data_IF_074535818511
#
_entry.id   IF_074535818511
#
_cell.length_a   1.000
_cell.length_b   1.000
_cell.length_c   1.000
_cell.angle_alpha   90.00
_cell.angle_beta   90.00
_cell.angle_gamma   90.00
#
_symmetry.space_group_name_H-M   'P 1'
#
loop_
_entity.id
_entity.type
_entity.pdbx_description
1 polymer ?
#
# COMPACT_ATOMS: atom_id res chain seq x y z
N UNK A 1 13.76 5.30 -20.48
CA UNK A 1 13.15 5.55 -19.31
C UNK A 1 11.83 4.48 -18.68
N UNK A 2 12.81 4.07 -16.94
CA UNK A 2 12.11 3.44 -16.44
C UNK A 2 10.73 4.28 -15.66
N UNK A 3 10.11 3.50 -15.17
CA UNK A 3 9.16 4.19 -14.24
C UNK A 3 7.96 3.44 -13.73
N UNK A 4 7.39 3.08 -12.74
CA UNK A 4 6.42 2.30 -12.24
C UNK A 4 5.22 2.53 -12.38
N UNK A 5 4.18 1.86 -13.02
CA UNK A 5 2.68 2.64 -12.91
C UNK A 5 1.70 2.15 -11.65
N UNK A 6 0.47 3.36 -11.70
CA UNK A 6 -0.19 3.26 -10.69
C UNK A 6 0.02 3.98 -9.38
N UNK A 7 1.35 4.58 -9.23
CA UNK A 7 1.10 5.40 -8.40
C UNK A 7 1.99 5.18 -7.01
N UNK A 8 2.82 4.12 -6.95
CA UNK A 8 3.24 3.39 -6.11
C UNK A 8 5.20 3.45 -6.47
N UNK A 9 5.54 3.51 -5.51
CA UNK A 9 6.99 3.62 -5.85
C UNK A 9 8.02 1.67 -6.37
N UNK A 10 7.30 0.95 -5.99
CA UNK A 10 7.47 0.13 -6.60
C UNK A 10 6.36 -0.79 -6.95
N UNK A 11 6.20 -1.02 -8.81
CA UNK A 11 4.77 -1.51 -8.78
C UNK A 11 5.47 -2.44 -10.80
N UNK A 12 4.58 -3.44 -10.84
CA UNK A 12 4.96 -3.67 -12.97
C UNK A 12 6.72 -4.23 -12.42
N UNK A 13 7.32 -4.15 -13.26
CA UNK A 13 8.31 -4.35 -13.95
C UNK A 13 9.67 -3.88 -13.00
N UNK A 14 9.27 -2.47 -12.27
CA UNK A 14 10.42 -1.47 -11.61
C UNK A 14 10.36 -1.58 -10.06
N UNK A 15 11.79 -1.79 -9.42
CA UNK A 15 12.45 -1.73 -8.31
C UNK A 15 13.27 0.11 -8.45
N UNK A 16 12.66 0.82 -7.31
CA UNK A 16 13.30 2.03 -7.41
C UNK A 16 14.82 1.99 -7.21
N UNK A 17 15.79 0.77 -7.43
CA UNK A 17 16.72 0.42 -7.52
C UNK A 17 17.27 0.20 -8.77
N UNK A 18 18.62 0.56 -8.79
CA UNK A 18 19.30 0.53 -10.08
C UNK A 18 20.65 0.03 -9.91
N UNK A 19 21.61 -1.04 -10.53
CA UNK A 19 22.69 -1.23 -10.12
C UNK A 19 23.48 -1.34 -11.56
N UNK A 20 24.29 -0.31 -11.69
CA UNK A 20 25.23 -0.33 -13.07
C UNK A 20 26.90 -0.28 -12.66
N UNK A 21 26.85 -1.61 -13.16
CA UNK A 21 28.04 -2.36 -12.94
C UNK A 21 29.23 -1.99 -14.47
N UNK A 22 30.46 -1.77 -14.40
CA UNK A 22 31.63 -1.63 -15.43
C UNK A 22 32.34 -2.88 -15.43
N UNK A 23 32.81 -2.88 -17.01
CA UNK A 23 33.32 -4.27 -17.03
C UNK A 23 34.57 -4.67 -16.01
N UNK A 24 35.33 -3.82 -15.38
CA UNK A 24 36.04 -3.56 -14.44
C UNK A 24 35.74 -4.18 -13.06
N UNK A 25 34.52 -4.20 -12.85
CA UNK A 25 33.97 -4.84 -11.33
C UNK A 25 33.64 -3.73 -10.45
N UNK A 26 33.70 -2.82 -10.84
CA UNK A 26 33.24 -1.30 -10.07
C UNK A 26 31.57 -1.07 -10.33
N UNK A 27 31.35 -0.96 -9.42
CA UNK A 27 29.66 -0.13 -9.98
C UNK A 27 29.16 1.20 -8.95
N UNK A 28 27.81 1.29 -9.35
CA UNK A 28 27.35 2.52 -8.85
C UNK A 28 25.70 2.25 -8.52
N UNK A 29 25.19 1.91 -7.27
CA UNK A 29 23.54 1.72 -7.31
C UNK A 29 23.37 3.27 -6.90
N UNK A 30 21.84 3.46 -7.75
CA UNK A 30 21.70 3.98 -7.60
C UNK A 30 19.81 3.85 -6.67
N UNK A 31 19.64 4.79 -5.68
CA UNK A 31 18.14 4.50 -5.01
C UNK A 31 17.62 5.64 -5.09
N UNK A 32 16.05 5.45 -5.89
CA UNK A 32 14.98 6.40 -6.18
C UNK A 32 13.88 6.35 -4.25
N UNK A 33 14.72 7.54 -3.53
CA UNK A 33 13.57 7.60 -2.43
C UNK A 33 12.48 8.71 -2.58
N UNK A 34 11.19 8.02 -3.39
CA UNK A 34 10.09 8.74 -3.65
C UNK A 34 8.92 7.49 -3.36
N UNK A 35 7.90 8.06 -2.92
CA UNK A 35 7.11 6.86 -2.64
C UNK A 35 5.64 7.02 -3.07
N UNK A 36 5.53 8.41 -4.54
CA UNK A 36 4.43 7.73 -5.94
C UNK A 36 5.85 7.49 -7.11
N UNK A 37 4.77 8.06 -7.92
CA UNK A 37 5.01 7.42 -9.40
C UNK A 37 6.47 7.96 -9.95
N UNK A 38 7.54 7.84 -9.77
CA UNK A 38 9.12 8.22 -10.20
C UNK A 38 9.61 7.99 -12.22
N UNK A 39 10.77 8.67 -12.36
CA UNK A 39 11.09 7.48 -13.25
C UNK A 39 12.74 7.87 -13.48
N UNK A 40 13.28 6.82 -13.96
CA UNK A 40 14.73 6.65 -13.99
C UNK A 40 15.41 6.73 -15.42
N UNK A 41 16.45 7.31 -15.94
CA UNK A 41 17.01 7.70 -17.07
C UNK A 41 18.21 6.88 -17.12
N UNK A 42 18.79 6.39 -17.74
CA UNK A 42 20.57 5.49 -17.88
C UNK A 42 20.82 6.11 -19.60
N UNK A 43 20.87 6.70 -19.81
CA UNK A 43 21.83 6.55 -20.59
C UNK A 43 23.42 6.15 -20.98
N UNK A 44 23.60 5.60 -22.02
CA UNK A 44 25.67 5.33 -22.42
C UNK A 44 25.79 6.50 -23.72
N UNK A 45 26.71 7.60 -22.77
CA UNK A 45 27.14 8.42 -24.09
C UNK A 45 28.11 8.17 -25.06
N UNK A 46 29.02 7.61 -24.38
CA UNK A 46 30.20 7.02 -24.99
C UNK A 46 30.57 5.74 -24.00
N UNK A 47 32.16 5.27 -24.24
CA UNK A 47 32.81 4.22 -23.98
C UNK A 47 32.56 4.38 -22.58
N UNK A 48 32.86 5.33 -21.86
CA UNK A 48 33.00 5.62 -20.73
C UNK A 48 32.61 6.61 -19.69
N UNK A 49 31.55 7.07 -20.19
CA UNK A 49 30.36 8.17 -19.93
C UNK A 49 28.59 7.53 -19.64
N UNK A 50 28.44 7.53 -18.86
CA UNK A 50 26.80 7.07 -17.80
C UNK A 50 26.17 8.49 -17.72
N UNK A 51 25.36 8.89 -18.14
CA UNK A 51 24.44 9.79 -17.70
C UNK A 51 23.24 9.15 -17.69
N UNK A 52 22.66 9.91 -16.18
CA UNK A 52 21.67 9.40 -15.11
C UNK A 52 20.43 10.48 -14.79
N UNK A 53 19.53 10.28 -15.36
CA UNK A 53 18.41 11.12 -14.25
C UNK A 53 17.33 10.27 -13.96
N UNK A 54 16.76 11.15 -12.79
CA UNK A 54 15.67 10.66 -11.99
C UNK A 54 14.90 11.98 -11.20
N UNK A 55 13.87 11.65 -10.98
CA UNK A 55 12.87 12.61 -10.29
C UNK A 55 11.30 11.68 -10.18
N UNK A 56 10.36 13.06 -10.28
CA UNK A 56 9.49 12.56 -10.19
C UNK A 56 9.11 12.45 -11.27
N UNK A 57 8.34 11.56 -12.46
CA UNK A 57 7.36 11.43 -13.10
C UNK A 57 6.75 12.80 -13.96
N UNK A 58 6.22 13.25 -12.99
CA UNK A 58 4.61 14.17 -13.82
C UNK A 58 4.99 15.22 -12.10
N UNK A 59 5.38 16.24 -12.45
CA UNK A 59 5.28 17.71 -11.28
C UNK A 59 4.46 19.14 -12.22
N UNK A 60 2.90 18.74 -11.47
CA UNK A 60 2.52 20.39 -11.72
C UNK A 60 1.63 20.51 -10.32
N UNK A 61 2.76 21.34 -10.29
CA UNK A 61 2.30 22.15 -8.47
C UNK A 61 2.93 23.70 -8.83
N UNK A 62 2.44 24.31 -7.75
CA UNK A 62 2.83 26.13 -7.30
C UNK A 62 3.20 25.75 -6.07
N UNK A 63 4.07 26.53 -5.59
CA UNK A 63 4.47 26.96 -3.75
C UNK A 63 4.05 28.17 -3.78
N UNK A 64 3.33 28.24 -2.20
CA UNK A 64 2.83 29.32 -2.04
C UNK A 64 3.94 29.93 -0.95
N UNK A 65 4.02 31.50 -1.16
CA UNK A 65 4.77 32.01 -0.16
C UNK A 65 5.12 30.81 1.26
N UNK A 66 6.41 30.88 1.32
CA UNK A 66 6.80 30.24 2.97
C UNK A 66 6.03 28.71 2.70
N UNK A 67 5.66 28.19 1.81
CA UNK A 67 5.26 26.71 1.55
C UNK A 67 6.98 26.10 0.92
N UNK A 68 6.88 24.76 1.71
CA UNK A 68 8.35 23.45 1.55
C UNK A 68 7.87 23.01 1.30
N UNK A 69 8.03 21.30 0.18
CA UNK A 69 7.80 20.64 -0.13
C UNK A 69 9.33 19.79 -0.12
N UNK A 70 9.01 18.01 0.07
CA UNK A 70 9.68 17.47 -0.02
C UNK A 70 9.87 16.96 -1.23
N UNK A 71 10.89 16.93 -1.96
CA UNK A 71 11.07 16.30 -3.39
C UNK A 71 11.69 14.66 -2.52
N UNK A 72 12.10 13.67 -4.34
CA UNK A 72 12.76 12.59 -3.93
C UNK A 72 14.07 12.88 -3.78
N UNK A 73 14.26 12.04 -3.00
CA UNK A 73 16.41 11.99 -2.69
C UNK A 73 16.66 10.87 -3.14
N UNK A 74 18.04 11.09 -3.89
CA UNK A 74 18.70 10.13 -4.50
C UNK A 74 19.80 10.11 -3.69
N UNK A 75 19.96 8.97 -3.62
CA UNK A 75 21.25 8.22 -3.19
C UNK A 75 21.57 7.16 -4.15
N UNK A 76 23.05 7.68 -4.06
CA UNK A 76 24.39 6.95 -4.92
C UNK A 76 25.20 6.29 -3.87
N UNK A 77 25.71 5.04 -4.26
CA UNK A 77 26.04 3.77 -3.57
C UNK A 77 27.13 3.67 -4.09
N UNK A 78 28.59 3.85 -4.13
CA UNK A 78 30.01 3.49 -5.17
C UNK A 78 30.27 2.13 -4.23
N UNK A 79 31.03 1.06 -4.90
CA UNK A 79 31.09 -0.41 -5.14
C UNK A 79 32.43 -0.32 -5.76
N UNK A 80 33.31 -1.03 -5.04
CA UNK A 80 34.38 -2.06 -5.71
C UNK A 80 35.09 -2.92 -5.01
N UNK A 81 35.50 -3.56 -5.68
CA UNK A 81 36.70 -4.84 -5.07
C UNK A 81 35.85 -6.04 -4.29
N UNK A 82 34.56 -5.90 -5.02
CA UNK A 82 33.51 -7.17 -4.35
C UNK A 82 32.74 -7.46 -5.14
N UNK A 83 32.11 -8.30 -5.37
CA UNK A 83 30.88 -8.92 -5.97
C UNK A 83 29.58 -8.29 -5.77
N UNK A 84 28.64 -8.22 -7.16
CA UNK A 84 27.64 -7.11 -7.29
C UNK A 84 26.81 -7.61 -5.83
N UNK A 85 26.21 -9.00 -5.49
CA UNK A 85 25.61 -9.25 -4.52
C UNK A 85 26.53 -8.43 -3.11
N UNK A 86 27.37 -8.33 -2.94
CA UNK A 86 28.06 -7.74 -2.08
C UNK A 86 27.90 -6.32 -1.68
N UNK A 87 28.00 -5.48 -3.19
CA UNK A 87 27.12 -4.71 -3.03
C UNK A 87 25.87 -4.35 -3.18
N UNK A 88 25.13 -5.07 -3.49
CA UNK A 88 23.66 -5.09 -3.15
C UNK A 88 23.34 -4.99 -1.83
N UNK A 89 23.77 -5.80 -0.42
CA UNK A 89 24.02 -5.98 0.14
C UNK A 89 24.27 -4.40 1.00
N UNK A 90 25.64 -4.17 0.87
CA UNK A 90 26.00 -2.99 1.06
C UNK A 90 24.54 -1.43 1.24
N UNK A 91 24.55 -1.63 -0.33
CA UNK A 91 22.42 -0.38 -0.30
C UNK A 91 21.72 -1.01 0.99
N UNK A 92 21.99 -2.76 0.68
CA UNK A 92 20.70 -2.31 2.06
C UNK A 92 21.21 -2.30 3.29
N UNK A 93 22.32 -2.40 3.96
CA UNK A 93 22.71 -2.05 4.98
C UNK A 93 22.40 -0.83 5.32
N UNK A 94 23.06 0.23 4.38
CA UNK A 94 22.65 1.67 3.94
C UNK A 94 20.74 1.53 4.44
N UNK A 95 20.30 1.42 3.44
CA UNK A 95 18.67 1.34 3.73
C UNK A 95 18.61 1.11 5.08
N UNK A 96 18.90 0.04 5.81
CA UNK A 96 18.48 -0.57 6.97
C UNK A 96 18.91 0.61 8.15
N UNK A 97 19.98 0.98 7.71
CA UNK A 97 20.80 1.85 9.23
C UNK A 97 20.20 3.52 8.74
N UNK A 98 19.46 3.79 7.67
CA UNK A 98 19.42 5.07 7.56
C UNK A 98 17.97 5.72 7.15
N UNK A 99 17.13 4.81 7.07
CA UNK A 99 15.81 4.61 6.16
C UNK A 99 15.04 4.07 6.42
N UNK A 100 15.51 2.84 7.12
CA UNK A 100 14.31 2.00 7.84
C UNK A 100 14.15 2.87 9.22
N UNK A 101 12.53 2.77 9.31
CA UNK A 101 11.73 3.27 10.56
C UNK A 101 12.16 2.46 11.49
N UNK A 102 12.83 3.81 13.02
CA UNK A 102 13.24 3.51 14.10
C UNK A 102 12.12 4.14 15.07
N UNK A 103 11.94 3.27 16.37
CA UNK A 103 10.98 4.00 17.40
C UNK A 103 11.88 3.86 18.55
N UNK A 104 11.90 4.98 19.36
CA UNK A 104 13.06 5.46 20.39
C UNK A 104 14.64 4.96 20.33
N UNK A 105 14.74 4.82 18.89
CA UNK A 105 16.22 4.91 18.80
C UNK A 105 16.89 3.55 18.06
N UNK A 106 15.95 2.52 18.12
CA UNK A 106 15.67 0.88 18.38
C UNK A 106 14.99 0.87 16.53
N UNK A 107 15.38 -0.31 15.53
CA UNK A 107 14.76 -0.29 14.52
C UNK A 107 13.56 -0.55 14.76
N UNK A 108 12.29 -0.45 13.98
CA UNK A 108 10.99 -0.63 14.43
C UNK A 108 10.88 -2.18 14.22
N UNK A 109 10.52 -3.31 15.43
CA UNK A 109 9.83 -4.48 14.55
C UNK A 109 8.27 -4.75 14.26
N UNK A 110 8.65 -5.50 13.37
CA UNK A 110 7.51 -5.66 12.38
C UNK A 110 6.69 -6.64 12.45
N UNK A 111 5.52 -6.63 13.34
CA UNK A 111 4.48 -8.17 13.70
C UNK A 111 4.62 -8.92 12.64
N UNK A 112 4.46 -9.77 13.17
CA UNK A 112 3.53 -11.28 12.42
C UNK A 112 2.36 -10.77 12.00
N UNK A 113 1.91 -10.86 11.09
CA UNK A 113 0.45 -10.30 11.08
C UNK A 113 -0.07 -11.53 9.91
N UNK A 114 -1.56 -11.94 10.23
CA UNK A 114 -2.23 -12.88 9.38
C UNK A 114 -3.94 -11.75 8.83
N UNK A 115 -4.13 -12.18 7.65
CA UNK A 115 -5.50 -11.50 7.28
C UNK A 115 -6.54 -12.91 7.28
N UNK A 116 -7.54 -12.62 6.87
CA UNK A 116 -8.93 -13.32 7.49
C UNK A 116 -9.04 -13.85 5.91
N UNK A 117 -8.23 -13.69 5.01
CA UNK A 117 -8.55 -14.11 3.35
C UNK A 117 -8.76 -15.44 2.96
N UNK A 118 -10.12 -15.94 2.23
CA UNK A 118 -11.10 -15.97 2.20
C UNK A 118 -11.19 -16.31 0.49
N UNK A 119 -10.39 -17.79 -0.15
CA UNK A 119 -10.53 -18.22 -1.23
C UNK A 119 -11.02 -19.78 -0.84
N UNK A 120 -12.48 -19.22 -1.14
CA UNK A 120 -13.64 -20.72 -0.88
C UNK A 120 -13.76 -20.53 -2.45
N UNK A 121 -13.95 -22.34 -3.04
CA UNK A 121 -14.86 -22.47 -4.32
C UNK A 121 -15.84 -22.05 -4.16
N UNK A 122 -16.74 -21.31 -5.10
CA UNK A 122 -18.08 -21.33 -5.15
C UNK A 122 -19.09 -21.21 -4.38
N UNK A 123 -20.11 -20.18 -4.01
CA UNK A 123 -20.14 -19.24 -4.32
C UNK A 123 -19.03 -17.64 -3.76
N UNK A 124 -18.46 -17.86 -3.00
CA UNK A 124 -17.74 -17.27 -2.23
C UNK A 124 -16.30 -16.97 -3.58
N UNK A 125 -16.55 -15.58 -4.06
CA UNK A 125 -15.52 -14.95 -4.18
C UNK A 125 -14.76 -13.74 -2.95
N UNK A 126 -13.79 -13.24 -3.08
CA UNK A 126 -12.90 -12.63 -2.81
C UNK A 126 -13.37 -11.82 -1.42
N UNK A 127 -13.27 -12.23 -0.45
CA UNK A 127 -14.37 -11.57 0.55
C UNK A 127 -15.53 -11.59 1.26
N UNK A 128 -16.56 -11.90 -0.04
CA UNK A 128 -17.87 -12.12 0.19
C UNK A 128 -18.18 -12.54 1.18
N UNK A 129 -17.47 -14.03 1.85
CA UNK A 129 -18.39 -14.74 2.42
C UNK A 129 -17.54 -14.20 3.56
N UNK A 130 -16.89 -13.28 4.04
CA UNK A 130 -16.41 -12.93 5.70
C UNK A 130 -17.77 -12.49 6.71
N UNK A 131 -17.81 -13.25 7.64
CA UNK A 131 -18.68 -13.08 8.75
C UNK A 131 -18.07 -12.86 10.15
N UNK A 132 -18.67 -12.31 10.95
CA UNK A 132 -18.17 -12.28 12.39
C UNK A 132 -17.64 -13.67 12.90
N UNK A 133 -18.73 -14.16 12.79
CA UNK A 133 -18.24 -16.23 13.32
C UNK A 133 -17.52 -16.58 12.18
N UNK A 134 -17.33 -16.80 11.60
CA UNK A 134 -16.13 -16.89 10.36
C UNK A 134 -14.66 -16.68 10.79
N UNK A 135 -14.67 -15.10 11.23
CA UNK A 135 -13.39 -14.68 11.29
C UNK A 135 -13.40 -15.07 12.87
N UNK A 136 -14.07 -15.37 13.89
CA UNK A 136 -13.77 -15.76 15.25
C UNK A 136 -13.11 -17.47 15.33
N UNK A 137 -13.78 -17.64 14.15
CA UNK A 137 -13.66 -19.63 14.06
C UNK A 137 -12.22 -19.57 13.51
N UNK A 138 -11.90 -18.69 12.59
CA UNK A 138 -10.40 -19.08 12.59
C UNK A 138 -9.03 -18.26 13.37
N UNK A 139 -9.63 -17.14 14.10
CA UNK A 139 -8.69 -17.22 15.10
C UNK A 139 -8.61 -17.92 15.66
N UNK A 140 -9.78 -18.86 16.52
CA UNK A 140 -9.57 -20.44 17.30
C UNK A 140 -8.98 -21.19 16.62
N UNK A 141 -9.05 -21.29 15.08
CA UNK A 141 -7.75 -22.42 14.64
C UNK A 141 -6.94 -22.49 14.16
N UNK A 142 -6.19 -20.99 14.28
CA UNK A 142 -4.77 -20.10 14.28
C UNK A 142 -4.38 -20.60 15.64
N UNK A 143 -4.87 -20.69 16.41
CA UNK A 143 -4.42 -20.45 18.00
C UNK A 143 -4.54 -22.37 18.17
N UNK A 144 -5.36 -23.37 17.39
CA UNK A 144 -5.64 -24.50 17.54
C UNK A 144 -4.21 -25.33 16.91
N UNK A 145 -3.75 -24.45 15.60
CA UNK A 145 -3.04 -25.01 15.20
C UNK A 145 -1.16 -24.94 15.55
N UNK A 146 -1.35 -23.82 16.50
CA UNK A 146 0.17 -23.29 17.20
C UNK A 146 0.47 -22.03 16.74
N UNK A 147 -0.51 -21.09 15.89
CA UNK A 147 0.23 -20.24 15.00
C UNK A 147 -0.75 -18.94 15.92
N UNK A 148 0.46 -18.26 16.27
CA UNK A 148 0.36 -17.08 17.10
C UNK A 148 0.82 -15.78 16.29
N UNK A 149 -0.38 -15.47 14.98
CA UNK A 149 -0.28 -14.23 14.62
C UNK A 149 -0.13 -13.22 16.42
N UNK A 150 0.83 -11.74 16.02
CA UNK A 150 0.82 -10.39 16.42
C UNK A 150 -0.38 -9.48 16.11
N UNK A 151 -1.03 -9.79 14.88
CA UNK A 151 -2.05 -8.80 14.46
C UNK A 151 -2.52 -9.34 13.58
N UNK A 152 -4.20 -9.97 13.79
CA UNK A 152 -5.19 -10.24 12.99
C UNK A 152 -5.43 -8.81 11.76
N UNK A 153 -5.61 -8.92 10.99
CA UNK A 153 -6.35 -7.75 9.49
C UNK A 153 -7.11 -8.33 9.17
N UNK A 154 -8.23 -7.22 9.27
CA UNK A 154 -9.83 -7.66 8.61
C UNK A 154 -9.63 -6.51 7.10
N UNK A 155 -9.09 -7.40 6.17
CA UNK A 155 -9.70 -6.61 4.67
C UNK A 155 -10.79 -6.22 4.23
N UNK A 156 -10.83 -6.31 3.00
CA UNK A 156 -12.21 -5.95 2.18
C UNK A 156 -13.26 -6.50 2.75
N UNK A 157 -14.59 -6.27 2.48
CA UNK A 157 -15.88 -6.81 2.70
C UNK A 157 -16.39 -6.84 4.15
N UNK A 158 -15.88 -5.56 5.02
CA UNK A 158 -16.77 -5.78 6.21
C UNK A 158 -17.42 -4.80 6.54
N UNK A 159 -17.41 -3.79 5.06
CA UNK A 159 -17.77 -2.03 5.12
C UNK A 159 -19.39 -2.47 4.09
N UNK A 160 -19.90 -3.48 3.82
CA UNK A 160 -20.84 -3.45 2.39
C UNK A 160 -22.07 -2.79 3.13
N UNK A 161 -22.80 -2.15 2.64
CA UNK A 161 -24.64 -2.79 3.03
C UNK A 161 -25.14 -3.87 2.55
N UNK A 162 -26.19 -3.84 3.46
CA UNK A 162 -26.33 -5.29 3.62
C UNK A 162 -27.31 -5.60 2.38
N UNK A 163 -27.96 -4.81 1.62
CA UNK A 163 -28.65 -4.58 0.72
C UNK A 163 -27.53 -5.48 -0.76
N UNK A 164 -26.60 -4.91 -0.58
CA UNK A 164 -25.45 -5.87 -1.58
C UNK A 164 -24.86 -7.00 -1.86
N UNK A 165 -25.14 -7.45 -0.29
CA UNK A 165 -24.50 -8.86 -0.21
C UNK A 165 -25.59 -9.42 -0.72
N UNK A 166 -26.64 -9.49 -0.55
CA UNK A 166 -27.86 -10.29 -0.81
C UNK A 166 -28.12 -10.54 -2.79
N UNK A 167 -27.39 -9.61 -3.55
CA UNK A 167 -27.07 -9.19 -5.12
C UNK A 167 -25.89 -9.95 -5.53
N UNK A 168 -24.97 -10.68 -4.66
CA UNK A 168 -23.80 -10.52 -5.16
C UNK A 168 -22.65 -9.87 -5.41
N UNK A 169 -22.99 -8.61 -4.78
CA UNK A 169 -21.98 -7.13 -5.24
C UNK A 169 -20.34 -7.70 -4.81
N UNK A 170 -19.86 -7.28 -4.87
CA UNK A 170 -18.55 -7.61 -4.66
C UNK A 170 -17.88 -6.33 -3.93
N UNK A 171 -16.89 -6.60 -2.62
CA UNK A 171 -16.75 -5.18 -1.77
C UNK A 171 -15.93 -3.94 -2.78
N UNK A 172 -15.44 -4.42 -3.77
CA UNK A 172 -15.53 -3.39 -4.51
C UNK A 172 -16.68 -2.43 -4.85
N UNK A 173 -17.57 -2.71 -4.43
CA UNK A 173 -18.87 -1.80 -5.24
C UNK A 173 -19.02 -0.83 -4.08
N UNK A 174 -18.49 -1.41 -2.85
CA UNK A 174 -19.07 -0.49 -1.28
C UNK A 174 -18.04 0.80 -0.94
N UNK A 175 -16.63 0.45 -1.58
CA UNK A 175 -15.69 1.53 -1.09
C UNK A 175 -16.22 2.66 -1.63
N UNK A 176 -15.93 3.22 0.25
CA UNK A 176 -16.18 5.04 0.08
C UNK A 176 -17.52 5.08 1.51
N UNK A 177 -18.08 3.86 1.34
CA UNK A 177 -19.53 4.01 2.89
C UNK A 177 -18.29 3.01 4.00
N UNK A 178 -17.80 3.67 4.79
CA UNK A 178 -16.97 3.06 5.91
C UNK A 178 -18.00 2.21 7.21
N UNK A 179 -19.02 2.07 6.83
CA UNK A 179 -20.14 1.64 7.84
C UNK A 179 -19.98 -0.17 7.82
N UNK A 180 -20.40 -0.74 9.11
CA UNK A 180 -20.35 -1.99 9.11
C UNK A 180 -21.57 -2.71 8.41
N UNK A 181 -21.30 -3.84 7.78
CA UNK A 181 -22.10 -4.60 7.10
C UNK A 181 -23.44 -5.12 8.79
N UNK A 182 -24.21 -5.11 8.97
CA UNK A 182 -25.21 -5.65 9.85
C UNK A 182 -25.53 -6.77 9.82
N UNK A 183 -25.70 -7.52 8.31
CA UNK A 183 -25.86 -8.70 8.29
C UNK A 183 -24.54 -9.77 8.58
N UNK A 184 -23.41 -9.18 8.26
CA UNK A 184 -22.62 -10.21 8.53
C UNK A 184 -21.53 -9.94 9.77
N UNK A 185 -22.10 -8.93 10.27
CA UNK A 185 -21.46 -8.25 11.52
C UNK A 185 -22.48 -8.06 12.57
N UNK A 186 -23.48 -8.57 12.91
CA UNK A 186 -24.62 -8.00 13.45
C UNK A 186 -24.16 -7.42 15.02
N UNK A 187 -23.61 -7.49 15.22
CA UNK A 187 -22.95 -6.99 16.53
C UNK A 187 -21.81 -5.74 16.38
N UNK A 188 -21.59 -5.55 14.95
CA UNK A 188 -20.14 -4.62 15.09
C UNK A 188 -19.05 -5.91 14.93
N UNK A 189 -18.11 -5.02 14.61
CA UNK A 189 -16.73 -5.59 14.67
C UNK A 189 -16.20 -5.75 15.96
N UNK A 190 -17.09 -5.63 16.98
CA UNK A 190 -16.51 -5.79 18.28
C UNK A 190 -16.03 -7.17 19.42
N UNK A 191 -17.11 -8.14 18.50
CA UNK A 191 -16.47 -9.45 18.71
C UNK A 191 -15.24 -10.43 18.70
N UNK A 192 -15.11 -10.07 17.09
CA UNK A 192 -14.04 -10.46 16.70
C UNK A 192 -12.70 -9.63 17.26
N UNK A 193 -13.03 -8.87 17.55
CA UNK A 193 -11.79 -8.03 18.04
C UNK A 193 -11.67 -8.29 19.79
N UNK A 194 -12.73 -8.90 20.44
CA UNK A 194 -12.38 -9.15 21.68
C UNK A 194 -11.47 -10.66 21.81
N UNK A 195 -12.24 -11.74 20.33
CA UNK A 195 -11.81 -12.70 20.52
C UNK A 195 -10.20 -12.59 20.27
N UNK A 196 -9.70 -11.85 19.38
CA UNK A 196 -8.60 -11.62 18.81
C UNK A 196 -7.39 -10.92 19.81
N UNK A 197 -8.26 -10.07 20.75
CA UNK A 197 -7.43 -9.50 22.39
C UNK A 197 -7.11 -10.68 23.12
N UNK A 198 -8.26 -11.79 23.48
CA UNK A 198 -8.25 -12.59 24.47
C UNK A 198 -6.57 -13.63 24.20
N UNK A 199 -6.31 -13.30 22.85
CA UNK A 199 -4.83 -14.28 22.85
C UNK A 199 -3.96 -13.26 22.54
N UNK A 200 -3.81 -12.24 22.67
CA UNK A 200 -2.84 -11.24 22.99
C UNK A 200 -2.28 -10.33 21.53
N UNK A 201 -3.32 -10.46 20.71
CA UNK A 201 -2.75 -10.28 19.40
C UNK A 201 -3.84 -8.71 19.32
N UNK A 202 -3.54 -8.18 18.44
CA UNK A 202 -3.94 -6.92 17.93
C UNK A 202 -5.01 -6.91 16.93
N UNK A 203 -5.65 -5.91 16.25
CA UNK A 203 -6.89 -6.75 15.27
C UNK A 203 -6.61 -5.08 14.57
N UNK A 204 -6.49 -5.39 13.75
CA UNK A 204 -6.43 -4.17 12.30
C UNK A 204 -7.29 -4.15 11.54
N UNK A 205 -7.86 -3.20 10.86
CA UNK A 205 -9.15 -3.07 9.50
C UNK A 205 -8.52 -2.79 8.63
N UNK A 206 -9.08 -2.90 7.52
CA UNK A 206 -8.46 -2.36 6.23
C UNK A 206 -9.20 -1.26 5.98
N UNK A 207 -8.55 0.30 5.53
CA UNK A 207 -10.04 0.48 4.91
C UNK A 207 -9.02 1.35 3.17
N UNK A 208 -9.62 1.98 2.27
CA UNK A 208 -9.37 2.46 1.15
C UNK A 208 -9.74 3.89 0.91
N UNK A 209 -9.10 4.69 1.41
CA UNK A 209 -9.96 6.47 1.56
C UNK A 209 -9.75 7.03 0.34
N UNK A 210 -9.17 6.63 -0.95
CA UNK A 210 -9.06 7.20 -2.00
C UNK A 210 -10.12 7.10 -3.28
N UNK A 211 -10.94 6.00 -2.84
CA UNK A 211 -11.64 5.35 -3.72
C UNK A 211 -13.24 5.66 -3.49
N UNK A 212 -14.49 6.19 -3.65
CA UNK A 212 -15.83 6.03 -3.60
C UNK A 212 -16.67 5.50 -5.05
N UNK A 213 -17.06 4.71 -4.52
CA UNK A 213 -18.67 4.50 -5.43
C UNK A 213 -19.44 5.20 -5.74
N UNK A 214 -19.61 5.54 -7.10
CA UNK A 214 -20.82 6.52 -7.38
C UNK A 214 -22.21 5.78 -6.69
N UNK A 215 -22.64 6.53 -6.29
CA UNK A 215 -24.05 6.42 -5.62
C UNK A 215 -23.93 6.17 -4.02
N UNK A 216 -23.46 5.92 -3.49
CA UNK A 216 -22.41 5.51 -2.18
C UNK A 216 -22.53 6.68 -1.20
N UNK A 217 -23.25 7.21 -0.28
CA UNK A 217 -23.84 7.78 1.09
C UNK A 217 -23.07 9.03 0.61
N UNK A 218 -21.41 9.08 0.71
CA UNK A 218 -20.50 10.23 0.67
C UNK A 218 -20.62 10.67 -0.46
N UNK A 219 -20.35 9.90 -1.87
CA UNK A 219 -20.55 10.77 -3.43
C UNK A 219 -21.92 11.46 -2.92
N UNK A 220 -22.74 11.18 -2.81
CA UNK A 220 -23.97 11.83 -2.92
C UNK A 220 -24.15 13.39 -1.96
N UNK A 221 -23.90 13.55 -0.85
CA UNK A 221 -23.82 14.26 0.14
C UNK A 221 -22.53 14.86 -0.03
N UNK A 222 -21.34 14.57 -0.33
CA UNK A 222 -20.49 15.50 -0.62
C UNK A 222 -19.45 15.46 -1.85
N UNK A 223 -20.55 15.93 -3.02
CA UNK A 223 -19.96 15.85 -4.47
C UNK A 223 -19.14 16.62 -4.40
N UNK A 224 -18.54 17.69 -3.94
CA UNK A 224 -17.92 18.68 -3.52
C UNK A 224 -16.30 17.92 -3.11
N UNK A 225 -16.45 16.77 -2.59
CA UNK A 225 -15.26 16.60 -2.09
C UNK A 225 -14.65 15.34 -2.73
N UNK A 226 -15.18 14.76 -4.50
CA UNK A 226 -14.78 14.56 -5.52
C UNK A 226 -13.57 14.83 -6.21
N UNK A 227 -12.94 14.99 -6.33
CA UNK A 227 -11.75 14.98 -7.88
C UNK A 227 -12.43 14.81 -9.54
N UNK A 228 -12.48 15.76 -10.10
CA UNK A 228 -12.73 15.74 -11.24
C UNK A 228 -11.63 15.02 -12.06
N UNK A 229 -11.47 14.04 -12.46
CA UNK A 229 -10.33 13.51 -13.12
C UNK A 229 -10.56 12.84 -14.48
N UNK A 230 -11.12 13.40 -15.61
CA UNK A 230 -11.86 12.35 -16.57
C UNK A 230 -10.47 11.35 -17.02
N UNK A 231 -9.75 11.23 -16.90
CA UNK A 231 -8.93 9.86 -17.17
C UNK A 231 -8.98 8.74 -16.11
N UNK A 232 -9.44 9.25 -15.07
CA UNK A 232 -9.24 8.53 -14.02
C UNK A 232 -10.79 7.87 -13.30
N UNK A 233 -11.62 9.28 -13.77
CA UNK A 233 -13.58 8.70 -13.19
C UNK A 233 -14.06 7.97 -14.34
N UNK A 234 -14.39 7.09 -14.04
CA UNK A 234 -15.29 5.90 -14.74
C UNK A 234 -16.98 6.14 -14.41
N UNK A 235 -17.50 5.29 -14.84
CA UNK A 235 -19.07 5.13 -14.31
C UNK A 235 -19.08 4.71 -12.83
N UNK A 236 -18.52 4.08 -12.72
CA UNK A 236 -18.31 3.27 -11.16
C UNK A 236 -17.73 4.00 -10.40
N UNK A 237 -16.79 4.10 -10.06
CA UNK A 237 -16.34 5.27 -9.22
C UNK A 237 -15.60 6.77 -9.15
N UNK A 238 -14.90 7.20 -8.34
CA UNK A 238 -14.37 8.67 -8.55
C UNK A 238 -13.66 8.36 -7.21
N UNK A 239 -12.90 9.35 -7.38
CA UNK A 239 -11.30 9.15 -6.35
C UNK A 239 -11.67 10.86 -5.42
N UNK A 240 -11.19 10.30 -4.08
CA UNK A 240 -11.88 11.48 -2.96
C UNK A 240 -10.64 12.25 -2.69
N UNK A 241 -11.01 13.34 -2.60
CA UNK A 241 -10.19 14.49 -2.41
C UNK A 241 -9.63 14.55 -1.01
N UNK A 242 -8.32 13.76 -1.11
CA UNK A 242 -7.76 13.76 0.76
C UNK A 242 -6.76 15.22 0.47
N UNK A 243 -6.88 16.10 -0.46
CA UNK A 243 -6.19 17.45 -0.29
C UNK A 243 -6.97 18.34 0.24
N UNK A 244 -8.45 18.20 0.48
CA UNK A 244 -9.43 19.19 1.15
C UNK A 244 -9.83 18.45 2.37
N UNK A 245 -9.37 19.71 3.31
CA UNK A 245 -9.74 19.53 4.81
C UNK A 245 -10.93 19.74 5.56
N UNK A 246 -11.84 19.56 4.67
CA UNK A 246 -13.14 18.87 4.97
C UNK A 246 -13.38 17.21 4.67
N UNK A 247 -12.91 17.08 3.85
CA UNK A 247 -12.98 15.53 3.03
C UNK A 247 -11.80 14.56 3.92
#
# INVERSE_FOLDING_TARGET
>A
QMSPQGGRSSEGDYLPFFNIESPAGQGVILGVGWSGTWYADVCVQDNRTISMASGMKTMKLYLRPQETIRTPSISLMFWENIDRMAGHNKFRRFVLAHKSRKINGKFAEYPLSSGFNYRDPAPCTEYSCLTADYAIAMVKRYIQFGLKPEVFWLDAGWNTDAADFEHGKTWANTAGNWTVDTLRFPKGLRPVADEIHKVGAKFMVWFEPERVIRGTQWAVEHPDWMLDIPEHNNDTYLLFDLGNPEA
#
